data_IF_881140230886
#
_entry.id   IF_881140230886
#
_cell.length_a   1.000
_cell.length_b   1.000
_cell.length_c   1.000
_cell.angle_alpha   90.00
_cell.angle_beta   90.00
_cell.angle_gamma   90.00
#
_symmetry.space_group_name_H-M   'P 1'
#
loop_
_entity.id
_entity.type
_entity.pdbx_description
1 polymer ?
#
# COMPACT_ATOMS: atom_id res chain seq x y z
N UNK A 1 -13.30 -5.65 15.45
CA UNK A 1 -11.97 -4.68 15.28
C UNK A 1 -10.84 -5.47 15.44
N UNK A 2 -10.11 -4.97 14.46
CA UNK A 2 -8.70 -5.79 13.21
C UNK A 2 -7.50 -4.80 14.46
N UNK A 3 -7.22 -5.78 15.08
CA UNK A 3 -5.56 -5.72 15.64
C UNK A 3 -4.56 -5.18 14.18
N UNK A 4 -3.57 -3.89 14.52
CA UNK A 4 -3.13 -3.58 13.49
C UNK A 4 -1.79 -3.49 13.95
N UNK A 5 -0.89 -4.43 14.32
CA UNK A 5 0.40 -4.10 15.50
C UNK A 5 1.61 -3.72 14.48
N UNK A 6 1.98 -1.88 14.65
CA UNK A 6 3.23 -1.47 14.31
C UNK A 6 2.96 -1.33 12.86
N UNK A 7 3.63 -0.02 12.84
CA UNK A 7 3.30 0.25 11.52
C UNK A 7 4.74 -0.53 10.18
N UNK A 8 5.21 -1.35 10.98
CA UNK A 8 6.01 -2.04 9.78
C UNK A 8 4.90 -3.15 9.21
N UNK A 9 4.30 -3.49 9.99
CA UNK A 9 3.34 -4.88 9.92
C UNK A 9 2.26 -4.14 8.51
N UNK A 10 1.22 -2.71 8.82
CA UNK A 10 0.97 -2.02 7.88
C UNK A 10 1.56 -2.13 6.32
N UNK A 11 3.00 -1.83 6.36
CA UNK A 11 3.97 -1.97 4.81
C UNK A 11 3.63 -3.50 3.99
N UNK A 12 3.83 -3.77 5.17
CA UNK A 12 4.18 -5.56 4.30
C UNK A 12 2.59 -5.64 3.90
N UNK A 13 1.17 -5.79 4.25
CA UNK A 13 -0.08 -6.18 4.68
C UNK A 13 -0.67 -5.12 2.80
N UNK A 14 0.34 -3.79 3.12
CA UNK A 14 -0.50 -2.73 1.26
C UNK A 14 0.76 -3.32 0.41
N UNK A 15 1.43 -4.18 0.59
CA UNK A 15 2.03 -4.86 -0.62
C UNK A 15 1.47 -5.92 -0.80
N UNK A 16 1.53 -6.95 0.03
CA UNK A 16 0.66 -8.16 -0.40
C UNK A 16 -0.89 -8.01 -0.70
N UNK A 17 -1.79 -6.61 -0.04
CA UNK A 17 -3.08 -6.55 -0.77
C UNK A 17 -2.55 -5.99 -2.39
N UNK A 18 -1.83 -5.71 -2.71
CA UNK A 18 -1.48 -5.34 -3.90
C UNK A 18 -1.02 -6.45 -4.70
N UNK A 19 -0.18 -7.21 -4.33
CA UNK A 19 0.59 -8.60 -5.17
C UNK A 19 -1.00 -9.60 -5.39
N UNK A 20 -2.16 -9.15 -4.08
CA UNK A 20 -2.91 -10.13 -4.86
C UNK A 20 -4.56 -9.17 -5.33
N UNK A 21 -4.17 -8.04 -5.25
CA UNK A 21 -4.92 -7.51 -5.99
C UNK A 21 -4.73 -5.81 -6.66
N UNK A 22 -3.76 -5.97 -7.88
CA UNK A 22 -2.96 -4.73 -8.41
C UNK A 22 -3.90 -3.92 -9.01
N UNK A 23 -3.70 -2.15 -9.10
CA UNK A 23 -4.98 -1.16 -9.07
C UNK A 23 -5.64 -1.02 -8.45
N UNK A 24 -5.73 -1.24 -7.29
CA UNK A 24 -5.97 -0.66 -5.69
C UNK A 24 -5.91 1.09 -5.92
N UNK A 25 -7.16 1.50 -5.61
CA UNK A 25 -6.63 3.26 -5.28
C UNK A 25 -6.41 3.47 -3.90
N UNK A 26 -5.47 4.28 -3.71
CA UNK A 26 -5.00 4.18 -1.93
C UNK A 26 -6.01 4.33 -0.91
N UNK A 27 -7.50 5.42 -1.86
CA UNK A 27 -8.90 5.14 -0.63
C UNK A 27 -9.46 3.60 -0.73
N UNK A 28 -9.13 2.85 -1.60
CA UNK A 28 -9.88 1.20 -1.50
C UNK A 28 -8.67 0.66 -0.60
N UNK A 29 -7.11 0.84 -0.84
CA UNK A 29 -6.66 0.03 0.38
C UNK A 29 -6.35 0.80 1.93
N UNK A 30 -6.94 2.00 1.96
CA UNK A 30 -7.51 2.22 3.48
C UNK A 30 -8.54 1.71 3.93
N UNK A 31 -9.55 1.52 3.18
CA UNK A 31 -11.12 0.86 3.42
C UNK A 31 -10.57 -0.81 3.63
N UNK A 32 -10.01 -0.97 3.01
CA UNK A 32 -9.50 -2.80 3.02
C UNK A 32 -8.64 -2.74 4.43
N UNK A 33 -7.94 -2.20 5.23
CA UNK A 33 -6.34 -1.54 6.01
C UNK A 33 -7.68 -1.10 7.40
N UNK A 34 -8.50 -1.27 6.68
CA UNK A 34 -9.38 -0.19 8.05
C UNK A 34 -8.87 1.22 8.70
N UNK A 35 -7.82 1.56 7.80
CA UNK A 35 -6.94 3.26 8.15
C UNK A 35 -7.82 4.07 7.15
N UNK A 36 -7.36 5.25 7.82
CA UNK A 36 -7.45 6.95 7.17
C UNK A 36 -6.66 6.83 5.60
N UNK A 37 -6.95 7.42 4.92
CA UNK A 37 -6.81 7.42 3.51
C UNK A 37 -5.16 8.22 3.57
N UNK A 38 -5.17 9.39 4.58
CA UNK A 38 -4.39 10.32 4.92
C UNK A 38 -3.45 9.15 5.38
N UNK A 39 -3.56 7.93 6.39
CA UNK A 39 -2.28 7.41 6.37
C UNK A 39 -1.59 6.56 5.15
N UNK A 40 -2.07 6.37 4.26
CA UNK A 40 -2.02 5.36 3.31
C UNK A 40 -1.05 6.60 2.25
N UNK A 41 -1.33 8.00 2.08
CA UNK A 41 -0.94 8.68 1.61
C UNK A 41 0.56 8.81 2.26
N UNK A 42 0.68 9.22 3.14
CA UNK A 42 1.96 9.34 4.13
C UNK A 42 2.96 8.18 4.17
N UNK A 43 2.10 7.33 3.73
CA UNK A 43 3.01 6.15 3.98
C UNK A 43 4.13 5.33 2.65
N UNK A 44 3.12 5.86 1.49
CA UNK A 44 3.91 5.67 0.34
C UNK A 44 5.08 6.26 0.16
N UNK A 45 5.86 7.55 0.89
CA UNK A 45 7.39 7.94 0.48
C UNK A 45 8.02 6.60 1.65
N UNK A 46 7.14 6.55 2.36
CA UNK A 46 8.15 5.30 3.44
C UNK A 46 8.64 4.32 3.19
N UNK A 47 7.16 3.40 2.19
CA UNK A 47 7.32 2.16 1.40
C UNK A 47 8.36 2.42 0.31
N UNK A 48 8.66 3.31 -0.44
CA UNK A 48 9.98 3.20 -1.19
C UNK A 48 11.49 3.17 -1.10
N UNK A 49 11.05 4.10 0.52
CA UNK A 49 12.76 3.92 1.53
C UNK A 49 12.70 2.78 1.91
N UNK A 50 11.84 1.94 2.62
CA UNK A 50 11.60 0.34 3.02
C UNK A 50 12.04 -0.78 1.83
N UNK A 51 12.27 -0.26 0.65
CA UNK A 51 12.10 -1.07 -0.40
C UNK A 51 10.91 -1.94 -1.34
N UNK A 52 9.98 -1.28 -1.03
CA UNK A 52 8.90 -1.87 -1.53
C UNK A 52 8.54 -0.69 -2.07
N UNK A 53 8.52 -0.76 -3.69
CA UNK A 53 8.43 0.14 -4.73
C UNK A 53 6.75 -0.04 -4.88
N UNK A 54 6.25 0.94 -5.00
CA UNK A 54 4.77 0.80 -5.48
C UNK A 54 4.89 1.87 -7.01
N UNK A 55 3.83 1.58 -8.06
CA UNK A 55 3.40 3.05 -9.03
C UNK A 55 1.87 3.09 -8.68
N UNK A 56 1.85 4.55 -9.32
CA UNK A 56 0.87 5.29 -9.11
C UNK A 56 0.51 5.61 -10.75
N UNK A 57 -0.65 5.09 -11.60
CA UNK A 57 -1.47 5.24 -12.56
C UNK A 57 -2.09 6.38 -12.77
N UNK A 58 -1.92 7.29 -13.70
CA UNK A 58 -3.16 8.44 -14.13
C UNK A 58 -4.21 8.50 -13.39
N UNK A 59 -4.56 7.22 -12.93
CA UNK A 59 -6.13 7.26 -12.26
C UNK A 59 -5.83 6.89 -10.90
N UNK A 60 -4.88 7.25 -10.50
CA UNK A 60 -4.97 6.83 -8.40
C UNK A 60 -4.34 6.02 -8.40
N UNK A 61 -4.21 5.05 -9.32
CA UNK A 61 -4.45 3.42 -9.05
C UNK A 61 -3.04 3.12 -8.35
N UNK A 62 -2.71 2.25 -7.39
CA UNK A 62 -1.54 2.01 -7.19
C UNK A 62 -1.43 0.69 -7.89
N UNK A 63 0.02 -0.01 -7.92
CA UNK A 63 0.42 -0.90 -8.51
C UNK A 63 1.95 -1.58 -7.92
N UNK A 64 1.80 -2.96 -7.47
CA UNK A 64 3.45 -3.69 -7.21
C UNK A 64 4.37 -3.32 -8.59
N UNK A 65 5.30 -2.57 -8.02
CA UNK A 65 6.83 -2.95 -8.78
C UNK A 65 7.20 -4.40 -8.91
N UNK A 66 7.31 -4.47 -9.82
CA UNK A 66 7.70 -5.89 -9.79
C UNK A 66 9.04 -6.01 -10.55
N UNK A 67 10.14 -5.78 -9.71
CA UNK A 67 11.56 -6.17 -10.30
C UNK A 67 11.16 -7.32 -10.77
N UNK A 68 11.67 -7.79 -11.51
CA UNK A 68 11.96 -8.70 -12.73
C UNK A 68 13.69 -8.67 -12.28
N UNK A 69 13.95 -9.94 -11.32
CA UNK A 69 15.58 -10.39 -11.48
C UNK A 69 16.06 -10.55 -12.85
#
# INVERSE_FOLDING_TARGET
MGFWRSRMDTYENVRQLLEERPGLSAREIARHLDVAPSTVTRMLPNLEEAGILLYEDDKGRLWPFQQED
#
